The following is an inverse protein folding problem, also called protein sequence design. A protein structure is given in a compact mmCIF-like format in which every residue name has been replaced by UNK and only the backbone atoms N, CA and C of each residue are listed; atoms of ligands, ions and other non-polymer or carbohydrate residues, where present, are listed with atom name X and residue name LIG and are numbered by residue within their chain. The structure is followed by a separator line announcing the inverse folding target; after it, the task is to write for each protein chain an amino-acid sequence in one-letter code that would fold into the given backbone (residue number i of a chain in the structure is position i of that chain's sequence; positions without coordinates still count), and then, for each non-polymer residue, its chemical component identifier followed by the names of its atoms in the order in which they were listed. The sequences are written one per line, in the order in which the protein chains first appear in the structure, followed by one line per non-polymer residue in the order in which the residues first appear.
data_IF_014175205524
#
_entry.id   IF_014175205524
#
_cell.length_a   1.000
_cell.length_b   1.000
_cell.length_c   1.000
_cell.angle_alpha   90.00
_cell.angle_beta   90.00
_cell.angle_gamma   90.00
#
_symmetry.space_group_name_H-M   'P 1'
#
loop_
_entity.id
_entity.type
_entity.pdbx_description
1 polymer ?
#
# COMPACT_ATOMS: atom_id res chain seq x y z
N UNK A 1 28.05 -35.70 16.73
CA UNK A 1 27.43 -34.26 17.14
C UNK A 1 26.58 -33.86 16.55
N UNK A 2 25.95 -32.87 16.92
CA UNK A 2 24.40 -32.57 15.43
C UNK A 2 24.32 -31.04 15.65
N UNK A 3 23.17 -30.58 14.96
CA UNK A 3 22.95 -28.86 14.91
C UNK A 3 22.23 -28.67 16.11
N UNK A 4 22.33 -27.53 16.87
CA UNK A 4 22.16 -27.02 17.75
C UNK A 4 21.79 -25.37 17.61
N UNK A 5 20.81 -24.76 17.89
CA UNK A 5 20.22 -23.68 17.74
C UNK A 5 20.03 -22.78 19.20
N UNK A 6 20.26 -21.31 19.75
CA UNK A 6 19.48 -20.88 20.42
C UNK A 6 19.17 -18.98 20.17
N UNK A 7 18.16 -18.33 20.13
CA UNK A 7 18.08 -17.26 19.28
C UNK A 7 17.58 -16.28 20.30
N UNK A 8 17.18 -15.34 20.07
CA UNK A 8 16.23 -14.34 20.80
C UNK A 8 15.89 -12.51 19.59
N UNK A 9 14.82 -12.02 19.65
CA UNK A 9 14.15 -11.09 18.21
C UNK A 9 14.04 -10.20 19.33
N UNK A 10 14.38 -8.96 19.57
CA UNK A 10 14.10 -7.37 19.82
C UNK A 10 13.58 -6.48 18.66
N UNK A 11 12.99 -5.99 18.99
CA UNK A 11 12.23 -5.04 17.98
C UNK A 11 11.08 -4.16 19.10
N UNK A 12 10.40 -3.24 18.17
CA UNK A 12 9.44 -1.88 18.76
C UNK A 12 8.34 -2.19 17.75
N UNK A 13 7.53 -1.97 18.15
CA UNK A 13 6.13 -1.51 17.50
C UNK A 13 6.04 -0.15 16.75
N UNK A 14 5.68 -0.05 15.55
CA UNK A 14 5.68 0.99 14.41
C UNK A 14 5.01 2.42 14.92
N UNK A 15 4.28 2.25 15.93
CA UNK A 15 2.96 3.04 17.02
C UNK A 15 3.95 3.77 18.32
N UNK A 16 4.79 3.20 18.62
CA UNK A 16 5.82 3.42 19.61
C UNK A 16 6.73 4.65 19.44
N UNK A 17 6.90 5.28 17.87
CA UNK A 17 7.30 6.82 17.59
C UNK A 17 6.00 7.74 17.93
N UNK A 18 5.98 8.72 18.62
CA UNK A 18 5.22 9.68 18.22
C UNK A 18 4.32 10.04 17.13
N UNK A 19 3.28 10.34 16.86
CA UNK A 19 2.48 10.54 15.80
C UNK A 19 2.75 9.45 14.79
N UNK A 20 2.64 8.33 14.73
CA UNK A 20 3.18 7.21 14.28
C UNK A 20 2.19 6.11 14.27
N UNK A 21 0.33 6.33 14.53
CA UNK A 21 -0.76 5.64 14.18
C UNK A 21 -0.58 5.51 13.14
N UNK A 22 -1.28 4.34 12.65
CA UNK A 22 -2.22 3.64 11.34
C UNK A 22 -3.53 4.47 11.10
N UNK A 23 -3.73 4.76 10.09
CA UNK A 23 -4.69 5.41 9.40
C UNK A 23 -5.62 4.93 9.01
N UNK A 24 -5.82 3.96 8.82
CA UNK A 24 -6.50 2.69 8.43
C UNK A 24 -6.52 1.98 6.94
N UNK A 25 -5.43 2.08 6.45
CA UNK A 25 -5.92 1.74 5.06
C UNK A 25 -5.67 0.36 5.18
N UNK A 26 -4.88 -0.31 6.40
CA UNK A 26 -4.78 -1.78 6.66
C UNK A 26 -6.04 -2.40 7.44
N UNK A 27 -6.46 -1.62 8.26
CA UNK A 27 -7.47 -1.85 9.45
C UNK A 27 -8.72 -2.10 8.43
N UNK A 28 -9.15 -1.20 7.35
CA UNK A 28 -10.41 -0.66 7.19
C UNK A 28 -11.04 0.12 7.75
N UNK A 29 -10.49 0.62 8.38
CA UNK A 29 -11.30 2.31 8.93
C UNK A 29 -11.26 3.67 7.93
N UNK A 30 -10.73 3.25 7.38
CA UNK A 30 -10.78 4.41 5.54
C UNK A 30 -11.40 3.36 4.74
N UNK A 31 -12.67 3.65 4.50
CA UNK A 31 -13.82 3.38 3.60
C UNK A 31 -13.41 3.36 2.41
N UNK A 32 -13.65 2.39 1.39
CA UNK A 32 -13.21 2.16 -0.19
C UNK A 32 -14.19 3.24 -0.77
N UNK A 33 -14.87 4.16 -0.50
CA UNK A 33 -15.20 5.11 -1.20
C UNK A 33 -14.20 6.14 -0.87
N UNK A 34 -13.89 6.22 0.40
CA UNK A 34 -12.06 7.17 0.55
C UNK A 34 -10.72 7.30 -0.08
N UNK A 35 -11.09 5.56 -0.74
CA UNK A 35 -9.86 5.43 -1.69
C UNK A 35 -9.96 5.91 -3.37
N UNK A 36 -9.52 6.98 -4.03
CA UNK A 36 -9.77 6.80 -5.34
C UNK A 36 -8.38 7.08 -5.87
N UNK A 37 -8.45 6.82 -7.30
CA UNK A 37 -7.22 7.03 -8.00
C UNK A 37 -7.30 7.80 -9.78
N UNK A 38 -6.35 8.13 -9.47
CA UNK A 38 -6.69 8.94 -11.28
C UNK A 38 -6.68 8.19 -12.90
N UNK A 39 -6.47 6.76 -12.70
CA UNK A 39 -6.99 5.85 -13.22
C UNK A 39 -6.99 4.49 -12.26
N UNK A 40 -7.56 3.22 -13.74
CA UNK A 40 -7.41 1.85 -12.94
C UNK A 40 -7.22 0.77 -14.15
N UNK A 41 -6.22 -0.27 -14.44
CA UNK A 41 -6.14 -0.92 -15.04
C UNK A 41 -7.28 -1.46 -15.37
N UNK A 42 -8.32 -2.32 -14.21
CA UNK A 42 -9.85 -2.87 -14.60
C UNK A 42 -10.68 -2.21 -14.56
N UNK A 43 -11.84 -2.56 -14.88
CA UNK A 43 -13.22 -2.06 -14.85
C UNK A 43 -13.82 -1.60 -14.04
N UNK A 44 -13.46 -3.02 -13.31
CA UNK A 44 -14.38 -3.73 -11.66
C UNK A 44 -13.34 -3.54 -10.78
N UNK A 45 -12.48 -2.39 -10.47
CA UNK A 45 -11.69 -2.08 -9.95
C UNK A 45 -12.40 -2.09 -8.41
N UNK A 46 -11.65 -2.47 -7.72
CA UNK A 46 -12.38 -2.18 -5.94
C UNK A 46 -11.08 -1.51 -4.93
N UNK A 47 -11.22 -0.53 -4.26
CA UNK A 47 -10.26 0.43 -3.64
C UNK A 47 -9.58 -0.38 -3.17
N UNK A 48 -10.46 -1.74 -2.41
CA UNK A 48 -9.66 -2.74 -1.38
C UNK A 48 -8.54 -3.11 -1.76
N UNK A 49 -8.14 -3.40 -3.05
CA UNK A 49 -6.88 -4.21 -3.29
C UNK A 49 -5.32 -3.06 -3.53
N UNK A 50 -5.83 -1.52 -2.80
CA UNK A 50 -4.60 -0.70 -2.64
C UNK A 50 -4.19 -0.37 -1.37
N UNK A 51 -4.94 -1.54 -0.29
CA UNK A 51 -4.50 -1.72 1.35
C UNK A 51 -3.48 -2.38 1.55
N UNK A 52 -2.97 -1.40 2.18
CA UNK A 52 -1.35 -2.00 2.87
C UNK A 52 -1.19 -3.60 3.47
N UNK A 53 -0.57 -4.64 3.09
CA UNK A 53 -0.76 -5.95 3.81
C UNK A 53 -1.84 -6.20 3.09
N UNK A 54 -2.74 -5.93 3.42
CA UNK A 54 -4.65 -6.67 3.19
C UNK A 54 -5.04 -6.77 2.29
N UNK A 55 -4.82 -5.60 1.80
CA UNK A 55 -4.88 -6.15 -0.49
C UNK A 55 -4.45 -7.32 -1.01
N UNK A 56 -5.53 -8.02 -1.47
CA UNK A 56 -4.82 -9.26 -1.93
C UNK A 56 -3.89 -9.04 -3.66
N UNK A 57 -4.07 -7.94 -3.82
CA UNK A 57 -3.13 -7.34 -5.40
C UNK A 57 -2.16 -6.44 -5.08
N UNK A 58 -3.13 -5.13 -5.84
CA UNK A 58 -2.68 -3.69 -5.58
C UNK A 58 -3.11 -2.42 -6.55
N UNK A 59 -2.78 -1.36 -6.38
CA UNK A 59 -3.42 -0.51 -7.49
C UNK A 59 -2.21 -0.50 -8.73
N UNK A 60 -2.96 -0.31 -9.81
CA UNK A 60 -2.25 -0.49 -11.03
C UNK A 60 -3.06 0.60 -12.52
N UNK A 61 -2.45 1.54 -12.77
CA UNK A 61 -2.94 2.06 -13.49
C UNK A 61 -3.40 1.79 -14.92
N UNK A 62 -4.01 2.95 -15.51
CA UNK A 62 -4.67 2.14 -17.29
C UNK A 62 -3.14 2.39 -17.67
N UNK A 63 -2.62 1.57 -18.76
CA UNK A 63 -1.56 1.54 -19.61
C UNK A 63 -1.06 2.94 -20.45
N UNK A 64 -2.52 2.80 -20.69
CA UNK A 64 -2.40 4.78 -21.75
C UNK A 64 -2.02 6.08 -20.99
N UNK A 65 -1.84 5.95 -19.60
CA UNK A 65 -1.59 7.09 -18.92
C UNK A 65 -0.37 7.33 -18.19
N UNK A 66 0.52 6.31 -18.95
CA UNK A 66 2.12 6.26 -18.48
C UNK A 66 3.02 7.20 -18.23
N UNK A 67 2.87 8.47 -18.14
CA UNK A 67 3.70 9.79 -17.94
C UNK A 67 3.32 9.94 -16.44
N UNK A 68 5.18 9.67 -16.45
CA UNK A 68 5.38 10.05 -14.79
C UNK A 68 4.93 11.27 -14.04
N UNK A 69 4.04 11.48 -12.93
CA UNK A 69 3.72 12.26 -12.64
C UNK A 69 1.54 12.77 -12.72
N UNK A 70 1.46 12.06 -13.18
CA UNK A 70 -0.24 12.07 -14.09
C UNK A 70 -0.84 11.11 -13.38
N UNK A 71 -0.13 10.20 -12.67
CA UNK A 71 -0.95 9.20 -12.09
C UNK A 71 -0.60 9.12 -10.43
N UNK A 72 -1.46 8.71 -9.68
CA UNK A 72 -1.85 9.49 -8.20
C UNK A 72 -3.14 8.24 -7.76
N UNK A 73 -2.77 7.84 -6.44
CA UNK A 73 -3.62 7.75 -5.38
C UNK A 73 -3.88 8.11 -4.08
N UNK A 74 -4.87 8.52 -4.29
CA UNK A 74 -5.58 9.66 -2.80
C UNK A 74 -6.47 8.78 -2.00
N UNK A 75 -5.98 9.15 -0.50
CA UNK A 75 -6.91 8.46 0.76
C UNK A 75 -7.23 9.94 0.77
N UNK A 76 -8.92 9.78 1.42
CA UNK A 76 -9.65 11.09 2.01
C UNK A 76 -9.27 10.33 3.63
N UNK A 77 -8.95 11.33 4.65
CA UNK A 77 -8.61 10.74 5.80
C UNK A 77 -10.24 10.91 6.60
N UNK A 78 -11.12 11.16 6.45
CA UNK A 78 -12.15 12.26 7.04
C UNK A 78 -12.66 12.95 7.90
N UNK A 79 -10.90 13.55 8.06
CA UNK A 79 -10.76 15.17 8.67
C UNK A 79 -9.55 15.63 9.16
N UNK A 80 -9.36 16.58 9.44
CA UNK A 80 -7.91 16.77 9.19
C UNK A 80 -7.21 16.30 10.23
N UNK A 81 -6.18 15.31 9.78
CA UNK A 81 -4.82 14.79 10.79
C UNK A 81 -3.91 15.20 10.31
N UNK A 82 -2.47 15.19 11.64
CA UNK A 82 -1.05 15.47 11.15
C UNK A 82 -0.94 14.07 10.71
N UNK A 83 -0.05 14.21 9.42
CA UNK A 83 0.13 13.22 8.51
C UNK A 83 1.66 13.40 9.03
N UNK A 84 2.48 12.21 9.33
CA UNK A 84 3.70 11.50 9.85
C UNK A 84 4.33 11.59 8.15
N UNK A 85 3.77 10.61 7.74
CA UNK A 85 4.12 9.72 7.01
C UNK A 85 3.63 8.41 6.20
N UNK A 86 4.72 7.63 4.92
CA UNK A 86 3.52 7.21 4.88
C UNK A 86 4.47 5.81 4.29
N UNK A 87 3.65 4.60 4.58
CA UNK A 87 4.39 3.37 4.15
C UNK A 87 3.43 2.54 3.22
N UNK A 88 4.64 2.42 1.96
CA UNK A 88 4.41 1.63 0.34
C UNK A 88 4.90 0.64 0.55
N UNK A 89 3.99 -0.36 -0.08
CA UNK A 89 4.65 -1.31 -0.73
C UNK A 89 3.66 -1.57 -1.80
N UNK A 90 4.76 -2.72 -2.78
CA UNK A 90 4.57 -3.54 -4.18
C UNK A 90 2.71 -4.16 -4.07
N UNK A 91 2.40 -4.30 -5.49
CA UNK A 91 1.37 -5.01 -5.67
C UNK A 91 2.13 -7.11 -6.22
N UNK A 92 1.05 -7.99 -5.50
CA UNK A 92 1.34 -8.76 -5.97
C UNK A 92 0.71 -9.63 -6.67
N UNK A 93 1.13 -9.82 -7.97
CA UNK A 93 0.28 -10.76 -9.03
C UNK A 93 -0.12 -11.87 -8.48
N UNK A 94 -1.82 -12.00 -9.24
CA UNK A 94 -2.17 -13.46 -8.63
C UNK A 94 -1.21 -14.60 -8.25
N UNK A 95 -2.06 -15.37 -7.57
CA UNK A 95 -1.95 -17.17 -6.73
C UNK A 95 -1.25 -17.59 -7.73
N UNK A 96 -0.97 -17.94 -8.89
CA UNK A 96 -0.57 -18.72 -9.86
C UNK A 96 0.96 -18.98 -9.39
N UNK A 97 1.34 -20.03 -9.22
CA UNK A 97 2.77 -20.43 -8.69
C UNK A 97 3.71 -20.01 -10.16
N UNK A 98 3.40 -19.34 -11.28
CA UNK A 98 4.16 -18.70 -12.56
C UNK A 98 4.20 -16.98 -12.44
N UNK A 99 3.66 -16.75 -11.38
CA UNK A 99 3.23 -14.95 -11.35
C UNK A 99 4.46 -14.26 -10.95
N UNK A 100 5.93 -14.91 -10.88
CA UNK A 100 7.22 -14.14 -11.39
C UNK A 100 6.96 -12.73 -11.99
N UNK A 101 5.99 -12.89 -13.11
CA UNK A 101 6.52 -11.78 -13.69
C UNK A 101 5.08 -10.55 -13.67
N UNK A 102 4.19 -10.50 -12.69
CA UNK A 102 3.32 -9.24 -12.80
C UNK A 102 3.49 -8.46 -10.73
N UNK A 103 5.29 -9.07 -10.59
CA UNK A 103 5.46 -8.10 -9.08
C UNK A 103 5.86 -6.46 -9.73
N UNK A 104 4.85 -5.65 -9.86
CA UNK A 104 5.00 -4.25 -9.73
C UNK A 104 5.32 -2.81 -8.25
N UNK A 105 6.06 -2.88 -8.38
CA UNK A 105 6.49 -1.78 -7.38
C UNK A 105 6.79 -0.46 -7.63
N UNK A 106 6.74 0.90 -6.62
CA UNK A 106 7.02 2.01 -7.25
C UNK A 106 8.57 2.52 -6.65
N UNK A 107 9.57 3.01 -7.58
CA UNK A 107 10.68 3.21 -7.18
C UNK A 107 10.81 4.54 -6.33
N UNK A 108 10.35 5.52 -7.14
CA UNK A 108 10.13 7.00 -6.61
C UNK A 108 8.40 7.11 -6.78
N UNK A 109 8.33 8.73 -5.84
CA UNK A 109 7.20 9.26 -5.83
C UNK A 109 7.31 10.32 -5.12
N UNK A 110 5.94 11.22 -5.67
CA UNK A 110 6.44 12.51 -4.55
C UNK A 110 4.80 12.52 -3.92
N UNK A 111 4.53 12.57 -2.85
CA UNK A 111 3.35 13.30 -1.57
C UNK A 111 2.65 14.86 -2.04
N UNK A 112 1.63 14.74 -2.04
CA UNK A 112 1.16 15.97 -2.11
C UNK A 112 -0.23 15.82 -0.96
N UNK A 113 -0.43 16.73 -0.58
CA UNK A 113 -1.59 16.79 0.67
C UNK A 113 -2.73 18.12 0.16
N UNK A 114 -3.59 18.10 0.76
CA UNK A 114 -4.67 19.16 0.79
C UNK A 114 -5.67 19.56 2.17
#
# INVERSE_FOLDING_TARGET
TGIAMRVELYGCQITDSPCSNMLGMMSGLISDSQITASSTREYLWSPGVARLVSGRSGWYTHISSSQAGNEWLQVDLGSVKTVKGVIIQGARGGDSLQATENRAFVKKFKVAHS
#
